data_IF_055409131690
#
_entry.id   IF_055409131690
#
_cell.length_a   1.000
_cell.length_b   1.000
_cell.length_c   1.000
_cell.angle_alpha   90.00
_cell.angle_beta   90.00
_cell.angle_gamma   90.00
#
_symmetry.space_group_name_H-M   'P 1'
#
loop_
_entity.id
_entity.type
_entity.pdbx_description
1 polymer ?
#
# COMPACT_ATOMS: atom_id res chain seq x y z
N UNK A 1 10.56 -0.81 -8.39
CA UNK A 1 10.73 -1.15 -9.76
C UNK A 1 10.49 -0.44 -10.55
N UNK A 2 8.74 -0.17 -10.38
CA UNK A 2 8.26 0.87 -11.37
C UNK A 2 8.79 2.63 -11.24
N UNK A 3 9.54 2.98 -10.47
CA UNK A 3 10.01 4.20 -9.98
C UNK A 3 11.35 4.28 -11.28
N UNK A 4 12.07 3.02 -11.62
CA UNK A 4 13.23 3.56 -12.11
C UNK A 4 12.73 3.35 -13.52
N UNK A 5 11.45 2.87 -13.97
CA UNK A 5 10.85 3.10 -15.55
C UNK A 5 10.61 4.77 -15.87
N UNK A 6 9.29 4.95 -14.83
CA UNK A 6 9.13 6.09 -14.36
C UNK A 6 9.87 7.51 -14.68
N UNK A 7 11.32 7.13 -13.75
CA UNK A 7 12.70 8.05 -13.96
C UNK A 7 13.22 8.10 -15.11
N UNK A 8 12.63 7.30 -15.98
CA UNK A 8 13.61 6.98 -17.62
C UNK A 8 14.81 6.60 -16.99
N UNK A 9 15.21 5.55 -16.20
CA UNK A 9 16.70 5.39 -15.57
C UNK A 9 16.97 4.03 -16.31
N UNK A 10 15.60 3.09 -16.21
CA UNK A 10 15.88 1.87 -16.77
C UNK A 10 14.90 1.19 -17.21
N UNK A 11 14.74 -0.02 -18.32
CA UNK A 11 13.40 -0.76 -18.56
C UNK A 11 13.10 -2.02 -17.11
N UNK A 12 12.23 -2.29 -17.07
CA UNK A 12 12.05 -3.30 -15.90
C UNK A 12 11.70 -4.74 -17.23
N UNK A 13 12.44 -5.50 -17.06
CA UNK A 13 12.38 -7.45 -17.71
C UNK A 13 11.95 -8.16 -16.44
N UNK A 14 11.28 -9.09 -16.90
CA UNK A 14 9.92 -10.02 -16.23
C UNK A 14 10.54 -11.00 -15.94
N UNK A 15 11.09 -11.73 -14.78
CA UNK A 15 11.86 -12.85 -14.93
C UNK A 15 11.15 -14.30 -15.80
N UNK A 16 9.79 -13.81 -15.68
CA UNK A 16 9.38 -15.35 -16.68
C UNK A 16 9.09 -14.74 -18.11
N UNK A 17 9.74 -13.33 -18.60
CA UNK A 17 9.61 -12.67 -19.87
C UNK A 17 11.42 -12.84 -20.33
N UNK A 18 11.91 -13.11 -19.75
CA UNK A 18 13.90 -13.46 -20.17
C UNK A 18 13.75 -14.88 -21.33
N UNK A 19 14.28 -14.12 -22.36
CA UNK A 19 14.78 -14.72 -23.29
C UNK A 19 16.04 -13.66 -23.61
N UNK A 20 16.91 -14.60 -24.79
CA UNK A 20 18.03 -13.92 -25.19
C UNK A 20 17.71 -12.73 -25.84
N UNK A 21 16.68 -13.27 -27.21
CA UNK A 21 16.22 -11.93 -27.44
C UNK A 21 15.55 -10.96 -27.04
N UNK A 22 14.46 -11.00 -25.90
CA UNK A 22 14.12 -10.23 -25.01
C UNK A 22 14.93 -9.01 -24.37
N UNK A 23 15.98 -10.10 -23.97
CA UNK A 23 17.20 -9.24 -23.53
C UNK A 23 17.87 -8.42 -24.53
N UNK A 24 18.44 -9.20 -25.23
CA UNK A 24 19.05 -8.44 -26.43
C UNK A 24 18.65 -6.92 -27.31
N UNK A 25 17.31 -7.03 -26.88
CA UNK A 25 15.99 -5.95 -27.58
C UNK A 25 16.15 -4.82 -26.46
N UNK A 26 15.92 -5.33 -25.68
CA UNK A 26 16.09 -4.25 -24.01
C UNK A 26 17.24 -3.78 -23.60
N UNK A 27 18.80 -4.08 -24.13
CA UNK A 27 20.18 -3.68 -23.71
C UNK A 27 20.05 -2.92 -24.88
N UNK A 28 19.87 -3.31 -26.46
CA UNK A 28 20.07 -2.59 -27.52
C UNK A 28 19.43 -1.25 -27.30
N UNK A 29 18.30 -0.96 -27.04
CA UNK A 29 17.11 0.36 -26.51
C UNK A 29 17.75 1.20 -25.34
N UNK A 30 18.34 0.36 -24.40
CA UNK A 30 19.39 1.21 -23.08
C UNK A 30 20.53 1.93 -24.18
N UNK A 31 21.33 1.36 -24.90
CA UNK A 31 22.22 1.81 -25.45
C UNK A 31 22.21 2.42 -26.64
N UNK A 32 21.83 2.58 -27.25
CA UNK A 32 21.48 3.51 -28.74
C UNK A 32 20.73 4.49 -27.86
N UNK A 33 19.43 4.73 -26.94
CA UNK A 33 18.79 6.61 -26.80
C UNK A 33 19.61 6.64 -25.63
N UNK A 34 20.32 8.00 -25.74
CA UNK A 34 21.00 8.99 -25.26
C UNK A 34 20.20 9.34 -24.18
N UNK A 35 18.83 9.28 -24.08
CA UNK A 35 17.61 10.12 -22.40
C UNK A 35 18.57 8.70 -21.49
N UNK A 36 18.71 7.69 -21.25
CA UNK A 36 18.82 6.79 -20.20
C UNK A 36 20.52 7.32 -19.87
N UNK A 37 21.11 7.56 -20.50
CA UNK A 37 22.46 8.11 -19.84
C UNK A 37 22.41 8.95 -19.47
N UNK A 38 21.55 10.02 -20.06
CA UNK A 38 21.21 11.46 -19.72
C UNK A 38 20.58 11.31 -17.93
N UNK A 39 19.67 10.74 -17.82
CA UNK A 39 18.77 10.89 -16.87
C UNK A 39 19.38 9.93 -15.57
N UNK A 40 20.32 8.84 -16.18
CA UNK A 40 20.50 8.27 -15.20
C UNK A 40 21.90 9.01 -14.64
N UNK A 41 22.92 9.97 -15.05
CA UNK A 41 23.92 10.84 -14.78
C UNK A 41 23.41 12.04 -14.10
N UNK A 42 22.06 12.69 -14.09
CA UNK A 42 21.25 13.79 -13.34
C UNK A 42 20.83 12.57 -12.47
N UNK A 43 20.13 11.38 -12.08
CA UNK A 43 19.97 10.82 -10.92
C UNK A 43 21.27 10.84 -9.88
N UNK A 44 22.67 10.31 -10.15
CA UNK A 44 23.94 10.23 -10.31
C UNK A 44 24.45 11.40 -9.12
N UNK A 45 24.10 12.77 -10.03
CA UNK A 45 24.46 13.91 -9.82
C UNK A 45 24.03 14.08 -8.55
N UNK A 46 22.23 14.39 -8.49
CA UNK A 46 21.62 14.39 -6.96
C UNK A 46 21.82 13.46 -6.12
N UNK A 47 21.98 12.23 -6.16
CA UNK A 47 22.13 11.18 -5.36
C UNK A 47 23.82 11.91 -4.40
N UNK A 48 24.40 12.20 -5.27
CA UNK A 48 25.71 13.01 -4.71
C UNK A 48 26.08 14.45 -4.35
N UNK A 49 25.07 14.93 -4.81
CA UNK A 49 24.55 16.57 -4.43
C UNK A 49 23.76 16.17 -2.69
N UNK A 50 24.68 15.85 -1.51
CA UNK A 50 24.58 15.74 -0.49
C UNK A 50 25.57 16.96 0.46
N UNK A 51 24.76 17.13 1.27
CA UNK A 51 25.78 17.99 2.11
C UNK A 51 26.85 17.26 3.39
N UNK A 52 26.33 16.22 3.56
CA UNK A 52 27.25 15.61 4.67
C UNK A 52 27.87 13.69 3.71
N UNK A 53 28.80 13.96 3.87
CA UNK A 53 29.31 12.66 3.40
C UNK A 53 28.18 10.71 3.79
N UNK A 54 28.14 9.88 2.79
CA UNK A 54 27.62 8.65 4.33
C UNK A 54 27.82 8.61 5.48
N UNK A 55 29.28 9.00 5.24
CA UNK A 55 30.33 8.02 6.44
C UNK A 55 30.29 9.16 7.81
N UNK A 56 30.06 10.59 7.28
CA UNK A 56 29.63 11.35 8.43
C UNK A 56 28.65 11.48 9.21
N UNK A 57 27.32 11.00 7.91
CA UNK A 57 26.02 10.75 8.13
C UNK A 57 25.59 9.94 9.35
N UNK A 58 26.48 8.67 9.24
CA UNK A 58 26.09 7.28 9.93
C UNK A 58 27.25 7.74 11.11
N UNK A 59 27.91 8.56 11.35
CA UNK A 59 29.23 8.63 12.15
C UNK A 59 28.23 9.26 13.63
N UNK A 60 27.64 10.61 12.56
CA UNK A 60 26.75 11.54 13.61
C UNK A 60 25.44 11.11 14.18
N UNK A 61 24.46 9.94 13.00
CA UNK A 61 23.27 9.29 13.25
C UNK A 61 23.74 7.77 14.87
N UNK A 62 24.96 7.62 15.12
CA UNK A 62 25.16 7.01 15.82
C UNK A 62 25.58 7.11 16.92
N UNK A 63 26.07 8.57 16.52
CA UNK A 63 26.47 9.14 18.19
C UNK A 63 25.20 9.65 18.61
N UNK A 64 24.52 10.63 17.58
CA UNK A 64 23.13 10.96 18.08
C UNK A 64 22.01 10.20 18.92
N UNK A 65 22.49 8.99 18.19
CA UNK A 65 21.11 7.43 18.65
C UNK A 65 21.72 7.41 20.41
N UNK A 66 23.43 7.79 20.38
CA UNK A 66 23.96 7.13 21.86
C UNK A 66 23.67 8.33 22.64
N UNK A 67 23.91 9.74 22.15
CA UNK A 67 23.31 10.50 22.94
C UNK A 67 21.99 10.80 23.49
N UNK A 68 21.18 9.96 23.19
CA UNK A 68 19.63 9.83 23.19
C UNK A 68 18.95 8.79 23.82
N UNK A 69 19.86 8.26 24.35
CA UNK A 69 19.69 6.63 25.55
C UNK A 69 19.07 5.89 24.29
N UNK A 70 19.35 5.60 22.97
CA UNK A 70 19.05 4.67 22.00
C UNK A 70 17.91 5.54 20.78
N UNK A 71 17.41 6.86 21.15
CA UNK A 71 16.42 7.53 20.38
C UNK A 71 15.01 7.11 20.65
N UNK A 72 14.46 6.64 21.08
CA UNK A 72 13.19 6.39 21.40
C UNK A 72 12.10 6.67 20.28
N UNK A 73 12.05 8.21 19.71
CA UNK A 73 11.56 8.54 19.33
C UNK A 73 11.38 8.46 18.11
N UNK A 74 13.04 8.15 17.42
CA UNK A 74 12.96 7.61 15.93
C UNK A 74 12.78 6.24 15.68
N UNK A 75 12.51 5.53 16.52
CA UNK A 75 11.65 4.44 16.86
C UNK A 75 10.39 4.41 15.96
N UNK A 76 9.71 3.58 15.16
CA UNK A 76 8.48 3.34 14.19
C UNK A 76 7.67 3.04 15.62
N UNK A 77 6.64 3.60 16.05
CA UNK A 77 5.71 3.36 16.74
C UNK A 77 4.97 2.27 16.22
N UNK A 78 5.29 1.54 14.85
CA UNK A 78 3.93 0.26 14.39
C UNK A 78 5.04 -1.16 15.09
N UNK A 79 6.38 -0.64 15.75
CA UNK A 79 6.95 -1.88 16.57
C UNK A 79 6.57 -1.68 18.09
N UNK A 80 5.96 -0.79 18.74
CA UNK A 80 5.19 -0.90 19.81
C UNK A 80 3.39 -1.79 19.67
N UNK A 81 3.23 -1.22 18.44
CA UNK A 81 1.78 -1.57 18.21
C UNK A 81 1.53 -2.84 18.75
N UNK A 82 0.49 -3.47 19.89
CA UNK A 82 -0.38 -4.57 19.66
C UNK A 82 -0.90 -5.36 18.41
N UNK A 83 -0.35 -6.93 18.09
CA UNK A 83 -1.37 -7.21 16.76
C UNK A 83 -2.82 -6.58 16.26
N UNK A 84 -3.34 -6.71 17.68
CA UNK A 84 -4.79 -5.88 17.59
C UNK A 84 -5.12 -4.70 16.89
N UNK A 85 -4.18 -3.54 17.04
CA UNK A 85 -3.96 -2.40 16.53
C UNK A 85 -3.56 -2.44 14.80
N UNK A 86 -1.94 -3.29 14.71
CA UNK A 86 -1.65 -3.45 13.82
C UNK A 86 -2.74 -3.81 12.93
N UNK A 87 -3.46 -5.16 12.94
CA UNK A 87 -4.83 -5.43 12.03
C UNK A 87 -6.10 -4.33 11.98
N UNK A 88 -6.09 -3.76 13.10
CA UNK A 88 -7.36 -2.53 13.03
C UNK A 88 -8.21 -3.27 13.47
N UNK A 89 -8.09 -4.53 13.75
CA UNK A 89 -9.36 -5.09 14.59
C UNK A 89 -10.78 -4.70 14.73
N UNK A 90 -10.43 -3.20 15.39
CA UNK A 90 -11.82 -2.72 16.11
C UNK A 90 -12.58 -2.27 14.84
N UNK A 91 -11.77 -1.50 13.89
CA UNK A 91 -12.51 -1.07 12.15
C UNK A 91 -13.20 -2.41 11.76
N UNK A 92 -12.36 -3.54 11.59
CA UNK A 92 -12.92 -4.80 11.10
C UNK A 92 -14.14 -4.72 12.07
N UNK A 93 -13.91 -4.84 13.04
CA UNK A 93 -15.31 -5.66 13.87
C UNK A 93 -16.56 -4.56 13.83
N UNK A 94 -16.54 -3.47 13.84
CA UNK A 94 -17.05 -2.30 13.65
C UNK A 94 -17.84 -1.96 12.21
N UNK A 95 -17.58 -2.45 11.27
CA UNK A 95 -17.50 -2.29 9.86
C UNK A 95 -18.09 -3.78 9.48
N UNK A 96 -18.23 -4.90 9.93
CA UNK A 96 -18.89 -6.16 10.17
C UNK A 96 -19.75 -6.34 10.67
N UNK A 97 -19.97 -5.51 12.21
CA UNK A 97 -21.70 -5.55 12.78
C UNK A 97 -22.08 -4.88 12.14
N UNK A 98 -21.69 -3.37 12.05
CA UNK A 98 -23.08 -2.44 11.34
C UNK A 98 -23.52 -3.19 10.00
N UNK A 99 -23.06 -4.17 9.21
CA UNK A 99 -23.22 -4.56 7.92
C UNK A 99 -24.53 -5.95 8.56
N UNK A 100 -24.15 -6.42 9.61
CA UNK A 100 -24.75 -7.82 10.01
C UNK A 100 -25.44 -7.00 10.29
N UNK A 101 -26.00 -5.91 11.35
CA UNK A 101 -26.88 -5.11 11.94
C UNK A 101 -27.95 -4.66 11.11
N UNK A 102 -27.32 -4.00 9.85
CA UNK A 102 -28.37 -3.31 8.71
C UNK A 102 -29.01 -4.50 7.61
N UNK A 103 -28.18 -5.63 7.56
CA UNK A 103 -28.89 -6.33 7.36
C UNK A 103 -29.90 -7.16 7.71
N UNK A 104 -29.86 -7.51 9.18
CA UNK A 104 -31.02 -8.20 10.51
C UNK A 104 -31.89 -7.30 10.14
N UNK A 105 -32.28 -5.81 10.39
CA UNK A 105 -32.83 -4.92 10.08
C UNK A 105 -33.62 -4.88 8.74
N UNK A 106 -33.36 -4.83 8.08
CA UNK A 106 -33.83 -4.90 6.23
C UNK A 106 -34.31 -6.45 6.47
N UNK A 107 -33.85 -7.83 6.62
CA UNK A 107 -34.61 -8.70 6.51
C UNK A 107 -35.65 -8.47 7.80
N UNK A 108 -35.60 -8.25 9.23
CA UNK A 108 -36.69 -7.98 9.86
C UNK A 108 -37.84 -6.92 9.72
N UNK A 109 -37.77 -5.92 8.90
CA UNK A 109 -38.71 -5.36 8.32
C UNK A 109 -39.34 -5.98 6.62
N UNK A 110 -38.94 -6.43 6.20
CA UNK A 110 -39.39 -7.40 5.16
C UNK A 110 -40.02 -8.23 5.79
N UNK A 111 -39.53 -9.30 6.12
CA UNK A 111 -40.75 -10.03 7.26
C UNK A 111 -41.88 -9.54 7.22
N UNK A 112 -41.74 -8.81 8.27
CA UNK A 112 -43.00 -7.95 8.73
C UNK A 112 -44.01 -7.73 7.67
N UNK A 113 -43.34 -6.82 6.71
CA UNK A 113 -43.60 -6.39 5.66
C UNK A 113 -44.95 -7.70 4.89
N UNK A 114 -44.09 -8.97 4.94
CA UNK A 114 -44.26 -10.16 3.94
C UNK A 114 -45.89 -10.69 4.65
N UNK A 115 -45.68 -10.42 6.41
CA UNK A 115 -46.89 -10.81 6.98
C UNK A 115 -48.23 -10.25 7.18
N UNK A 116 -47.42 -9.06 7.10
CA UNK A 116 -48.58 -7.93 7.31
C UNK A 116 -49.80 -8.19 5.68
N UNK A 117 -48.86 -8.25 3.95
CA UNK A 117 -49.47 -8.47 3.66
C UNK A 117 -50.40 -10.06 3.47
N UNK A 118 -50.03 -10.85 3.68
CA UNK A 118 -50.61 -12.32 3.89
C UNK A 118 -51.53 -12.16 4.72
N UNK A 119 -51.32 -11.23 6.35
CA UNK A 119 -53.01 -11.08 6.69
C UNK A 119 -53.96 -10.27 6.41
N UNK A 120 -53.47 -9.26 5.24
CA UNK A 120 -54.82 -8.35 4.90
C UNK A 120 -55.15 -9.23 3.40
N UNK A 121 -54.18 -9.98 2.48
CA UNK A 121 -54.92 -10.79 1.43
C UNK A 121 -55.92 -12.00 1.79
N UNK A 122 -55.77 -12.35 3.65
CA UNK A 122 -56.80 -13.22 3.98
C UNK A 122 -58.14 -12.72 4.19
N UNK A 123 -58.08 -11.28 5.03
CA UNK A 123 -59.54 -10.22 4.73
C UNK A 123 -59.98 -10.13 3.90
N UNK A 124 -59.42 -9.80 3.14
CA UNK A 124 -60.08 -9.23 1.71
C UNK A 124 -60.82 -10.89 1.02
N UNK A 125 -60.97 -11.63 1.15
CA UNK A 125 -61.57 -13.31 0.93
C UNK A 125 -62.79 -13.27 1.68
N UNK A 126 -63.19 -12.93 2.93
CA UNK A 126 -63.98 -12.94 3.38
C UNK A 126 -64.88 -12.39 3.94
N UNK A 127 -65.28 -11.34 3.11
CA UNK A 127 -65.93 -10.16 2.69
C UNK A 127 -66.87 -10.42 1.70
#
# INVERSE_FOLDING_TARGET
>A
MAQVEYSGIGLKLELSDITEESFTKLLETILNDPSYETEVQKCSTLFRDRQNSPLEKAVWSIEYVLRHGGAPHLRSPARSLTYAQYYCVDIIVFLFGTLLVAAYVTLFIVRKMSSCMFISSSKTKNE
#
